data_IF_100964624453
#
_entry.id   IF_100964624453
#
_cell.length_a   1.000
_cell.length_b   1.000
_cell.length_c   1.000
_cell.angle_alpha   90.00
_cell.angle_beta   90.00
_cell.angle_gamma   90.00
#
_symmetry.space_group_name_H-M   'P 1'
#
loop_
_entity.id
_entity.type
_entity.pdbx_description
1 polymer ?
#
# COMPACT_ATOMS: atom_id res chain seq x y z
N UNK A 1 60.12 63.18 -22.14
CA UNK A 1 58.53 63.03 -22.67
C UNK A 1 58.28 61.76 -22.82
N UNK A 2 57.25 61.38 -21.92
CA UNK A 2 55.98 60.31 -22.38
C UNK A 2 54.89 60.73 -21.27
N UNK A 3 53.71 60.38 -21.86
CA UNK A 3 52.36 60.89 -21.85
C UNK A 3 51.82 59.64 -20.28
N UNK A 4 51.06 60.63 -19.09
CA UNK A 4 50.39 60.02 -18.47
C UNK A 4 48.92 59.88 -18.62
N UNK A 5 47.88 58.81 -19.28
CA UNK A 5 47.18 58.31 -19.17
C UNK A 5 45.95 57.84 -18.23
N UNK A 6 45.02 59.30 -18.23
CA UNK A 6 43.82 58.53 -16.92
C UNK A 6 43.05 57.82 -17.47
N UNK A 7 42.70 56.38 -16.04
CA UNK A 7 41.95 55.60 -16.43
C UNK A 7 40.46 55.47 -15.99
N UNK A 8 39.61 55.93 -16.98
CA UNK A 8 38.35 55.78 -17.14
C UNK A 8 37.48 54.44 -15.72
N UNK A 9 36.54 55.09 -15.17
CA UNK A 9 35.74 54.18 -14.00
C UNK A 9 34.79 53.46 -15.04
N UNK A 10 34.34 52.23 -14.79
CA UNK A 10 33.21 52.04 -15.84
C UNK A 10 31.87 51.19 -14.57
N UNK A 11 30.93 51.99 -14.82
CA UNK A 11 29.85 51.74 -13.85
C UNK A 11 29.29 50.41 -14.41
N UNK A 12 29.06 49.15 -13.29
CA UNK A 12 28.32 47.96 -13.84
C UNK A 12 26.84 48.48 -13.64
N UNK A 13 25.96 47.88 -14.85
CA UNK A 13 24.91 47.98 -14.51
C UNK A 13 24.04 46.28 -14.01
N UNK A 14 23.00 46.21 -13.22
CA UNK A 14 22.92 45.55 -12.50
C UNK A 14 21.38 44.62 -13.16
N UNK A 15 21.59 43.51 -13.29
CA UNK A 15 20.23 42.54 -13.64
C UNK A 15 19.43 42.19 -12.84
N UNK A 16 18.22 42.64 -12.87
CA UNK A 16 17.36 42.31 -11.42
C UNK A 16 17.24 40.80 -11.42
N UNK A 17 17.25 40.08 -10.07
CA UNK A 17 17.33 39.12 -9.52
C UNK A 17 15.70 38.10 -9.48
N UNK A 18 15.93 37.04 -10.19
CA UNK A 18 14.76 36.35 -10.72
C UNK A 18 14.27 35.78 -9.51
N UNK A 19 12.69 35.70 -9.35
CA UNK A 19 11.97 35.05 -8.05
C UNK A 19 12.40 33.34 -7.90
N UNK A 20 12.69 33.08 -6.83
CA UNK A 20 12.70 31.62 -6.39
C UNK A 20 11.69 30.85 -7.22
N UNK A 21 11.94 29.75 -7.67
CA UNK A 21 10.97 28.66 -8.11
C UNK A 21 10.12 27.81 -7.33
N UNK A 22 9.66 27.50 -6.73
CA UNK A 22 9.26 26.52 -5.16
C UNK A 22 10.28 25.18 -5.73
N UNK A 23 10.36 24.73 -4.79
CA UNK A 23 11.11 23.58 -4.68
C UNK A 23 10.47 22.33 -5.26
N UNK A 24 10.44 21.77 -6.39
CA UNK A 24 9.24 20.16 -6.41
C UNK A 24 9.50 19.15 -5.13
N UNK A 25 8.41 18.95 -5.11
CA UNK A 25 8.34 17.99 -4.03
C UNK A 25 9.26 16.72 -4.09
N UNK A 26 10.12 16.20 -3.67
CA UNK A 26 10.79 14.55 -4.03
C UNK A 26 9.71 14.02 -3.63
N UNK A 27 9.31 13.12 -4.14
CA UNK A 27 8.72 11.88 -4.06
C UNK A 27 9.35 10.89 -3.24
N UNK A 28 8.65 10.45 -1.83
CA UNK A 28 9.66 9.78 -1.00
C UNK A 28 8.57 9.22 0.35
N UNK A 29 8.31 8.28 0.99
CA UNK A 29 7.58 7.45 1.97
C UNK A 29 9.13 7.29 2.73
N UNK A 30 8.38 6.96 4.60
CA UNK A 30 8.82 5.96 5.62
C UNK A 30 8.08 5.26 5.09
N UNK A 31 8.56 3.85 5.24
CA UNK A 31 8.52 2.97 5.25
C UNK A 31 8.29 2.38 6.33
N UNK A 32 6.57 1.78 6.62
CA UNK A 32 5.99 1.02 8.02
C UNK A 32 6.65 -0.11 8.53
N UNK A 33 7.62 -0.78 7.47
CA UNK A 33 8.27 -2.09 8.24
C UNK A 33 9.95 -2.16 8.50
N UNK A 34 10.65 -0.78 7.77
CA UNK A 34 12.03 -0.96 8.51
C UNK A 34 11.88 0.77 9.09
N UNK A 35 11.26 1.44 8.79
CA UNK A 35 11.36 3.26 9.50
C UNK A 35 11.83 3.75 8.88
N UNK A 36 12.88 3.73 7.57
CA UNK A 36 13.52 4.33 6.75
C UNK A 36 12.95 5.43 5.61
N UNK A 37 13.19 6.02 5.17
CA UNK A 37 12.72 6.96 4.40
C UNK A 37 13.45 6.46 2.72
N UNK A 38 12.19 6.24 1.76
CA UNK A 38 12.91 6.30 0.28
C UNK A 38 12.54 7.11 -0.90
N UNK A 39 13.27 7.26 -1.54
CA UNK A 39 13.12 8.64 -2.53
C UNK A 39 12.00 8.11 -3.32
N UNK A 40 12.09 6.98 -3.40
CA UNK A 40 10.97 6.38 -4.47
C UNK A 40 9.66 5.99 -4.53
N UNK A 41 8.47 5.85 -5.21
CA UNK A 41 7.34 5.75 -5.36
C UNK A 41 6.79 4.01 -4.28
N UNK A 42 6.31 4.79 -2.98
CA UNK A 42 5.88 3.24 -2.49
C UNK A 42 5.20 2.25 -3.45
N UNK A 43 5.99 0.88 -2.95
CA UNK A 43 5.56 -0.15 -3.87
C UNK A 43 4.76 -0.73 -2.53
N UNK A 44 3.97 -0.58 -1.90
CA UNK A 44 3.12 -1.23 -1.08
C UNK A 44 2.29 -0.03 0.42
N UNK A 45 1.10 -0.71 0.48
CA UNK A 45 0.34 0.36 0.96
C UNK A 45 -0.50 -0.93 2.18
N UNK A 46 -0.30 -0.93 3.78
CA UNK A 46 -1.16 -1.76 4.10
C UNK A 46 -2.19 -0.94 4.87
N UNK A 47 -3.40 -1.87 5.61
CA UNK A 47 -4.52 -1.17 6.23
C UNK A 47 -4.10 -1.88 7.71
N UNK A 48 -3.78 -1.28 8.70
CA UNK A 48 -3.70 -1.80 10.28
C UNK A 48 -3.97 -2.57 10.06
N UNK A 49 -5.63 -2.80 9.88
CA UNK A 49 -6.69 -3.71 10.98
C UNK A 49 -7.63 -3.71 9.94
N UNK A 50 -8.46 -4.88 10.06
CA UNK A 50 -9.81 -4.94 9.19
C UNK A 50 -10.86 -3.48 9.78
N UNK A 51 -11.09 -2.57 8.42
CA UNK A 51 -11.99 -1.79 9.14
C UNK A 51 -13.14 -1.79 10.50
N UNK A 52 -13.82 -2.78 10.28
CA UNK A 52 -14.58 -3.09 11.44
C UNK A 52 -13.86 -2.79 13.03
N UNK A 53 -12.44 -3.52 12.63
CA UNK A 53 -11.87 -2.87 14.06
C UNK A 53 -11.25 -1.77 14.32
N UNK A 54 -10.93 -0.96 13.48
CA UNK A 54 -10.34 -0.04 13.25
C UNK A 54 -11.24 1.16 13.17
N UNK A 55 -13.11 1.27 13.48
CA UNK A 55 -13.98 2.46 13.27
C UNK A 55 -14.26 1.50 15.07
N UNK A 56 -13.46 1.13 15.64
CA UNK A 56 -13.68 0.69 17.23
C UNK A 56 -12.58 2.19 17.67
N UNK A 57 -14.19 2.28 18.89
CA UNK A 57 -13.04 3.14 20.22
C UNK A 57 -11.91 2.03 20.99
N UNK A 58 -11.16 2.45 21.51
CA UNK A 58 -9.59 2.03 22.14
C UNK A 58 -10.48 1.09 23.29
N UNK A 59 -11.57 1.32 23.90
CA UNK A 59 -12.22 0.48 24.93
C UNK A 59 -12.34 -0.99 24.28
N UNK A 60 -13.59 -0.45 22.93
CA UNK A 60 -13.91 -1.52 22.46
C UNK A 60 -13.63 -2.51 21.92
N UNK A 61 -12.25 -2.00 20.83
CA UNK A 61 -11.39 -2.80 20.29
C UNK A 61 -10.62 -3.81 21.56
N UNK A 62 -10.05 -3.09 22.46
CA UNK A 62 -9.11 -3.92 23.84
C UNK A 62 -10.75 -5.18 24.04
N UNK A 63 -11.69 -4.62 24.15
CA UNK A 63 -12.54 -5.93 24.99
C UNK A 63 -12.69 -6.82 23.52
N UNK A 64 -13.41 -6.22 22.76
CA UNK A 64 -13.82 -7.11 21.45
C UNK A 64 -12.78 -8.06 20.51
N UNK A 65 -11.73 -7.06 20.31
CA UNK A 65 -10.98 -7.50 19.07
C UNK A 65 -9.47 -8.25 19.94
N UNK A 66 -9.11 -9.45 19.31
CA UNK A 66 -7.79 -10.31 19.58
C UNK A 66 -6.71 -9.84 18.02
N UNK A 67 -5.76 -9.12 17.89
CA UNK A 67 -5.10 -9.27 16.70
C UNK A 67 -3.78 -9.09 17.04
N UNK A 68 -3.14 -9.86 15.96
CA UNK A 68 -0.96 -9.91 15.68
C UNK A 68 -1.34 -9.16 14.57
N UNK A 69 0.03 -9.66 13.75
CA UNK A 69 0.41 -9.02 12.63
C UNK A 69 -0.24 -9.68 11.61
N UNK A 70 -0.56 -10.58 11.70
CA UNK A 70 -1.40 -11.93 10.69
C UNK A 70 -2.58 -12.51 10.74
N UNK A 71 -2.98 -12.18 11.94
CA UNK A 71 -4.20 -12.47 12.25
C UNK A 71 -5.27 -11.51 13.05
N UNK A 72 -6.16 -11.65 12.74
CA UNK A 72 -7.29 -10.99 13.72
C UNK A 72 -9.23 -11.97 13.88
N UNK A 73 -9.26 -11.09 15.14
CA UNK A 73 -10.88 -11.79 15.44
C UNK A 73 -11.61 -10.69 16.13
N UNK A 74 -12.92 -10.42 15.56
CA UNK A 74 -13.84 -9.83 15.94
C UNK A 74 -14.78 -10.23 16.90
N UNK A 75 -15.37 -9.71 18.39
CA UNK A 75 -16.59 -10.68 18.95
C UNK A 75 -15.99 -12.13 19.11
N UNK A 76 -15.20 -12.80 18.28
CA UNK A 76 -14.93 -14.52 18.06
C UNK A 76 -15.79 -15.02 17.55
N UNK A 77 -16.49 -14.12 16.49
CA UNK A 77 -17.37 -14.57 15.75
C UNK A 77 -16.58 -14.23 14.31
N UNK A 78 -16.07 -13.17 14.27
CA UNK A 78 -15.92 -12.70 12.81
C UNK A 78 -14.09 -12.87 12.45
N UNK A 79 -13.35 -13.55 11.51
CA UNK A 79 -12.31 -14.00 11.58
C UNK A 79 -11.42 -13.42 10.46
N UNK A 80 -10.31 -12.88 10.42
CA UNK A 80 -9.65 -12.24 9.84
C UNK A 80 -8.01 -12.35 9.19
N UNK A 81 -7.60 -13.12 8.22
CA UNK A 81 -6.21 -13.47 7.59
C UNK A 81 -5.76 -11.62 7.19
N UNK A 82 -4.42 -11.70 7.29
CA UNK A 82 -3.44 -10.38 6.57
C UNK A 82 -3.29 -11.16 5.44
N UNK A 83 -3.20 -10.46 4.77
CA UNK A 83 -3.13 -10.81 3.19
C UNK A 83 -2.42 -9.82 1.89
N UNK A 84 -1.50 -10.00 1.15
CA UNK A 84 -1.00 -8.93 0.13
C UNK A 84 -2.43 -9.11 -1.26
N UNK A 85 -3.04 -8.12 -1.87
CA UNK A 85 -3.56 -7.96 -3.33
C UNK A 85 -2.69 -7.08 -4.07
N UNK A 86 -1.99 -8.62 -5.02
CA UNK A 86 -0.64 -7.75 -5.78
C UNK A 86 -1.57 -6.97 -6.90
N UNK A 87 -0.79 -6.21 -7.47
CA UNK A 87 -1.64 -5.07 -8.74
C UNK A 87 0.26 -5.65 -9.84
N UNK A 88 0.25 -5.89 -10.79
CA UNK A 88 1.79 -5.89 -11.47
C UNK A 88 2.08 -4.58 -12.07
N UNK A 89 2.83 -4.30 -12.06
CA UNK A 89 3.10 -3.08 -12.87
C UNK A 89 3.28 -3.05 -14.20
N UNK A 90 3.05 -2.55 -15.07
CA UNK A 90 3.14 -2.76 -17.04
C UNK A 90 4.49 -1.77 -17.33
N UNK A 91 4.89 -1.41 -16.88
CA UNK A 91 6.16 -0.30 -16.71
C UNK A 91 7.16 -0.79 -16.13
N UNK A 92 7.74 -1.67 -15.76
CA UNK A 92 8.57 -2.24 -14.50
C UNK A 92 8.06 -3.44 -14.01
N UNK A 93 9.51 -4.30 -13.68
CA UNK A 93 9.35 -5.19 -13.26
C UNK A 93 8.17 -5.44 -11.54
N UNK A 94 8.14 -6.35 -11.12
CA UNK A 94 7.36 -6.39 -9.76
C UNK A 94 6.22 -5.83 -9.92
N UNK A 95 4.97 -5.49 -8.98
CA UNK A 95 3.69 -5.49 -8.81
C UNK A 95 3.64 -4.23 -7.47
N UNK A 96 2.87 -3.19 -7.01
CA UNK A 96 2.38 -2.90 -6.51
C UNK A 96 1.17 -3.38 -5.17
N UNK A 97 1.37 -3.74 -3.94
CA UNK A 97 0.83 -4.71 -3.01
C UNK A 97 0.48 -3.65 -2.35
N UNK A 98 -1.16 -4.40 -2.19
CA UNK A 98 -2.47 -3.59 -1.31
C UNK A 98 -1.93 -4.83 -0.06
N UNK A 99 -1.38 -4.39 1.18
CA UNK A 99 -1.86 -5.17 2.61
C UNK A 99 -3.25 -5.01 2.67
N UNK A 100 -4.08 -5.97 2.39
CA UNK A 100 -5.21 -5.94 3.06
C UNK A 100 -5.87 -7.33 4.20
N UNK A 101 -6.92 -6.50 4.93
CA UNK A 101 -7.58 -8.11 5.65
C UNK A 101 -8.40 -8.62 4.74
N UNK A 102 -8.94 -10.31 4.70
CA UNK A 102 -9.50 -10.90 4.52
C UNK A 102 -10.76 -11.60 5.44
N UNK A 103 -12.09 -10.98 5.31
CA UNK A 103 -12.35 -11.71 6.32
C UNK A 103 -13.30 -12.99 5.87
N UNK A 104 -12.85 -14.50 6.34
CA UNK A 104 -12.99 -15.74 6.05
C UNK A 104 -13.79 -16.15 6.95
N UNK A 105 -13.99 -17.88 6.98
CA UNK A 105 -15.11 -18.81 8.07
C UNK A 105 -14.10 -18.49 9.00
N UNK A 106 -14.40 -19.23 10.32
CA UNK A 106 -13.37 -19.91 11.15
C UNK A 106 -13.14 -21.19 10.57
N UNK A 107 -13.62 -21.68 10.08
CA UNK A 107 -12.76 -23.41 9.66
C UNK A 107 -12.07 -22.84 8.60
N UNK A 108 -12.03 -21.75 7.81
CA UNK A 108 -10.92 -21.73 7.04
C UNK A 108 -9.94 -20.63 7.75
N UNK A 109 -9.91 -20.27 8.92
CA UNK A 109 -9.11 -19.62 9.37
C UNK A 109 -7.81 -20.67 10.57
N UNK A 110 -8.86 -21.45 10.86
CA UNK A 110 -8.38 -22.40 11.90
C UNK A 110 -7.42 -23.20 10.57
N UNK A 111 -8.21 -24.05 9.74
CA UNK A 111 -7.44 -24.57 8.62
C UNK A 111 -5.60 -23.58 8.31
N UNK A 112 -6.37 -22.50 8.23
CA UNK A 112 -4.83 -21.52 7.79
C UNK A 112 -3.64 -21.68 8.71
N UNK A 113 -4.13 -21.49 10.19
CA UNK A 113 -3.42 -21.36 11.55
C UNK A 113 -2.55 -22.52 11.75
N UNK A 114 -3.30 -24.20 10.66
CA UNK A 114 -2.53 -25.71 11.07
C UNK A 114 -1.31 -25.47 9.96
N UNK A 115 -1.74 -24.79 8.94
CA UNK A 115 -0.74 -24.79 7.89
C UNK A 115 0.37 -24.10 8.22
N UNK A 116 -0.08 -22.88 8.58
CA UNK A 116 1.03 -21.71 9.13
C UNK A 116 2.07 -22.23 10.06
N UNK A 117 1.70 -22.89 10.93
CA UNK A 117 2.43 -23.91 11.80
C UNK A 117 3.42 -24.83 10.91
N UNK A 118 2.75 -25.64 10.53
CA UNK A 118 3.36 -26.88 10.17
C UNK A 118 4.26 -26.85 8.81
N UNK A 119 4.23 -25.61 8.14
CA UNK A 119 4.76 -25.20 7.02
C UNK A 119 5.24 -26.78 5.98
N UNK A 120 4.28 -27.61 5.88
CA UNK A 120 4.43 -28.96 4.97
C UNK A 120 2.96 -29.61 4.48
N UNK A 121 2.67 -28.75 4.85
CA UNK A 121 1.01 -29.35 4.20
C UNK A 121 0.56 -29.21 2.88
N UNK A 122 -0.76 -30.05 2.71
CA UNK A 122 -1.20 -28.74 1.04
C UNK A 122 -1.66 -27.62 1.66
N UNK A 123 -1.65 -26.72 0.58
CA UNK A 123 -2.22 -25.42 0.53
C UNK A 123 -3.52 -25.13 0.83
N UNK A 124 -4.51 -24.84 2.03
CA UNK A 124 -5.54 -25.00 1.85
C UNK A 124 -6.36 -23.91 0.78
N UNK A 125 -7.70 -24.22 0.16
CA UNK A 125 -8.21 -23.19 -1.02
C UNK A 125 -9.24 -22.71 0.27
N UNK A 126 -8.48 -21.04 0.07
CA UNK A 126 -9.69 -20.15 0.58
C UNK A 126 -10.17 -19.15 -0.07
N UNK A 127 -11.41 -19.04 0.51
CA UNK A 127 -11.98 -17.89 -0.13
C UNK A 127 -12.51 -16.83 0.86
N UNK A 128 -12.68 -15.58 0.80
CA UNK A 128 -13.39 -14.34 1.65
C UNK A 128 -13.19 -13.44 0.87
N UNK A 129 -13.86 -12.34 2.04
CA UNK A 129 -13.70 -10.68 1.37
C UNK A 129 -13.26 -10.06 2.08
N UNK A 130 -13.05 -9.04 0.65
CA UNK A 130 -11.97 -7.94 1.42
C UNK A 130 -12.91 -6.88 2.76
N UNK A 131 -11.73 -6.65 3.41
CA UNK A 131 -12.53 -6.29 4.91
C UNK A 131 -12.22 -4.70 4.88
N UNK A 132 -11.23 -4.16 4.13
CA UNK A 132 -10.91 -2.56 3.84
C UNK A 132 -11.47 -2.01 2.92
N UNK A 133 -11.61 -0.73 3.00
CA UNK A 133 -11.78 0.72 1.81
C UNK A 133 -10.47 0.83 1.22
N UNK A 134 -9.88 0.49 0.51
CA UNK A 134 -8.95 1.01 -0.13
C UNK A 134 -8.31 2.80 -0.88
N UNK A 135 -8.11 3.49 -0.27
CA UNK A 135 -7.78 4.52 -1.10
C UNK A 135 -7.42 4.43 -2.16
N UNK A 136 -8.35 5.13 -3.33
CA UNK A 136 -8.08 5.63 -4.44
C UNK A 136 -9.05 4.18 -5.10
N UNK A 137 -9.59 3.82 -4.69
CA UNK A 137 -10.89 2.61 -5.02
C UNK A 137 -12.21 2.63 -4.63
N UNK A 138 -13.30 2.69 -4.81
CA UNK A 138 -14.33 3.38 -4.36
C UNK A 138 -15.17 1.46 -4.06
N UNK A 139 -15.88 1.44 -2.70
CA UNK A 139 -16.33 0.30 -2.59
C UNK A 139 -15.18 -0.82 -2.38
N UNK A 140 -14.46 -1.07 -1.99
CA UNK A 140 -13.49 -2.60 -2.13
C UNK A 140 -14.36 -3.64 -0.79
N UNK A 141 -14.62 -2.60 0.31
CA UNK A 141 -15.68 -4.00 1.15
C UNK A 141 -16.04 -5.29 0.66
N UNK A 142 -15.96 -5.99 0.90
CA UNK A 142 -16.94 -6.99 0.33
C UNK A 142 -16.77 -7.89 -0.55
N UNK A 143 -15.90 -7.14 -1.28
CA UNK A 143 -15.01 -7.90 -2.38
C UNK A 143 -14.86 -8.68 -2.35
N UNK A 144 -15.10 -10.22 -3.13
CA UNK A 144 -14.40 -11.33 -2.84
C UNK A 144 -13.48 -11.99 -3.83
N UNK A 145 -12.55 -12.70 -2.66
CA UNK A 145 -11.38 -13.07 -3.12
C UNK A 145 -10.79 -14.53 -3.04
N UNK A 146 -9.96 -15.11 -3.74
CA UNK A 146 -9.19 -16.41 -3.59
C UNK A 146 -8.25 -16.27 -2.66
N UNK A 147 -7.33 -16.73 -1.66
CA UNK A 147 -5.99 -16.61 -1.49
C UNK A 147 -5.59 -17.53 -1.96
N UNK A 148 -4.30 -17.39 -2.02
CA UNK A 148 -3.13 -18.23 -2.11
C UNK A 148 -1.87 -18.01 -1.49
N UNK A 149 -1.81 -19.49 -1.10
CA UNK A 149 -1.55 -19.55 0.24
C UNK A 149 0.50 -20.00 0.04
N UNK A 150 1.37 -19.35 0.65
CA UNK A 150 2.88 -19.80 0.35
C UNK A 150 3.25 -19.77 1.79
N UNK A 151 4.19 -20.88 2.07
CA UNK A 151 4.56 -21.27 3.39
C UNK A 151 5.51 -19.87 4.01
N UNK A 152 6.20 -19.37 3.47
CA UNK A 152 7.14 -18.71 3.66
C UNK A 152 6.95 -16.96 3.36
N UNK A 153 5.47 -16.76 3.02
CA UNK A 153 5.07 -15.32 2.85
C UNK A 153 3.64 -15.38 2.90
N UNK A 154 2.81 -13.79 3.18
CA UNK A 154 1.75 -13.78 3.13
C UNK A 154 0.94 -14.26 2.34
N UNK A 155 -0.41 -14.47 2.25
CA UNK A 155 -1.18 -14.82 1.26
C UNK A 155 -1.37 -14.13 0.41
N UNK A 156 -1.78 -14.79 -0.90
CA UNK A 156 -1.75 -13.10 -2.04
C UNK A 156 -3.46 -13.50 -2.09
N UNK A 157 -3.49 -12.28 -1.91
CA UNK A 157 -5.77 -12.31 -2.49
C UNK A 157 -5.76 -12.04 -3.60
N UNK A 158 -6.28 -12.54 -4.75
CA UNK A 158 -7.17 -12.52 -5.99
C UNK A 158 -8.37 -11.96 -6.13
N UNK A 159 -8.79 -11.15 -6.53
CA UNK A 159 -9.89 -11.02 -6.59
C UNK A 159 -10.60 -11.53 -8.05
N UNK A 160 -12.40 -12.53 -7.51
CA UNK A 160 -12.33 -13.14 -8.55
C UNK A 160 -12.62 -12.58 -9.86
N UNK A 161 -12.31 -13.83 -11.17
CA UNK A 161 -12.89 -13.38 -12.33
C UNK A 161 -13.46 -12.49 -12.93
N UNK A 162 -14.70 -13.20 -12.11
CA UNK A 162 -16.20 -12.31 -12.41
C UNK A 162 -16.11 -11.38 -12.11
N UNK A 163 -15.81 -10.64 -10.83
CA UNK A 163 -15.62 -9.36 -10.83
C UNK A 163 -15.18 -7.79 -11.55
N UNK A 164 -16.09 -7.30 -12.03
CA UNK A 164 -15.86 -5.83 -12.85
C UNK A 164 -15.03 -4.51 -12.32
N UNK A 165 -14.83 -5.02 -10.80
CA UNK A 165 -14.24 -3.45 -9.79
C UNK A 165 -13.22 -3.55 -10.75
N UNK A 166 -12.86 -2.00 -10.37
CA UNK A 166 -11.68 -1.21 -11.02
C UNK A 166 -10.18 -2.02 -10.22
N UNK A 167 -10.55 -2.34 -9.16
CA UNK A 167 -8.68 -3.17 -8.97
C UNK A 167 -9.14 -4.36 -9.29
N UNK A 168 -10.05 -5.30 -9.64
CA UNK A 168 -9.95 -6.28 -9.90
C UNK A 168 -9.66 -6.78 -11.69
N UNK A 169 -9.96 -5.34 -12.63
CA UNK A 169 -9.52 -4.58 -13.91
C UNK A 169 -8.05 -4.73 -13.88
N UNK A 170 -7.37 -3.87 -12.97
CA UNK A 170 -6.23 -3.59 -12.53
C UNK A 170 -5.33 -4.75 -12.27
N UNK A 171 -5.96 -5.41 -11.26
CA UNK A 171 -5.11 -7.22 -10.99
C UNK A 171 -4.82 -7.91 -12.23
N UNK A 172 -5.78 -7.87 -12.95
CA UNK A 172 -5.38 -8.61 -14.22
C UNK A 172 -4.85 -8.58 -15.45
N UNK A 173 -4.76 -6.54 -15.44
CA UNK A 173 -4.37 -6.12 -16.62
C UNK A 173 -2.62 -5.68 -16.17
N UNK A 174 -2.96 -5.21 -15.27
CA UNK A 174 -1.58 -4.71 -14.53
C UNK A 174 -1.79 -2.93 -14.17
N UNK A 175 -1.01 -2.69 -13.79
CA UNK A 175 -0.76 -0.98 -13.40
C UNK A 175 -0.02 -0.24 -14.30
N UNK A 176 -0.29 1.58 -14.97
CA UNK A 176 0.79 1.60 -15.44
C UNK A 176 1.40 3.11 -14.66
N UNK A 177 2.01 3.81 -15.18
CA UNK A 177 3.00 4.70 -14.25
C UNK A 177 2.19 5.88 -13.70
N UNK A 178 0.98 6.56 -14.50
CA UNK A 178 0.40 7.40 -14.13
C UNK A 178 -0.73 6.96 -12.98
N UNK A 179 -1.34 5.58 -13.35
CA UNK A 179 -2.17 5.36 -12.12
C UNK A 179 -1.04 4.79 -10.87
N UNK A 180 -0.51 4.46 -10.82
CA UNK A 180 1.12 3.86 -9.88
C UNK A 180 1.06 5.58 -8.96
N UNK A 181 1.44 6.46 -9.82
CA UNK A 181 2.19 7.94 -9.23
C UNK A 181 0.14 8.33 -8.71
N UNK A 182 -0.57 8.56 -9.23
CA UNK A 182 -2.34 8.56 -8.55
C UNK A 182 -2.66 7.88 -7.65
N UNK A 183 -2.48 6.63 -7.40
CA UNK A 183 -2.72 5.76 -6.23
C UNK A 183 -1.63 6.57 -4.87
N UNK A 184 -0.70 6.83 -5.16
CA UNK A 184 0.10 7.28 -4.06
C UNK A 184 0.17 8.86 -3.71
N UNK A 185 -0.40 9.68 -4.40
CA UNK A 185 -0.72 11.14 -3.68
C UNK A 185 -1.10 11.04 -2.77
N UNK A 186 -2.50 10.41 -2.39
CA UNK A 186 -3.13 10.21 -1.06
C UNK A 186 -2.42 10.39 -0.19
N UNK A 187 -0.92 9.37 -0.10
CA UNK A 187 -0.27 9.06 0.96
C UNK A 187 0.98 10.27 1.20
N UNK A 188 1.29 10.88 0.39
CA UNK A 188 2.42 11.59 0.01
C UNK A 188 2.26 12.82 0.66
N UNK A 189 2.90 12.90 1.57
CA UNK A 189 3.06 14.10 3.11
C UNK A 189 4.11 14.97 2.34
#
# INVERSE_FOLDING_TARGET
MPATTARKTSTRKTTPSAKPRKPAKRPGFRCGSCGEWHDELATDIGCGLPDAVFELSYLERYRRARYNQDFCTLDGERWFIRCVLPVSFTYRDGFFGWGVWVEVTQQQHDDYLVFFDESAGIPPVIQGTVANQLKGYRATQGLAVRLDMDPDRRPLAYLLPASRHALALEQRKGMDADRHHALILPFGA
#
